data_IF_998216263607
#
_entry.id   IF_998216263607
#
_cell.length_a   1.000
_cell.length_b   1.000
_cell.length_c   1.000
_cell.angle_alpha   90.00
_cell.angle_beta   90.00
_cell.angle_gamma   90.00
#
_symmetry.space_group_name_H-M   'P 1'
#
loop_
_entity.id
_entity.type
_entity.pdbx_description
1 polymer ?
#
# COMPACT_ATOMS: atom_id res chain seq x y z
N UNK A 1 -16.14 4.14 9.39
CA UNK A 1 -15.06 3.52 8.76
C UNK A 1 -15.15 3.61 7.43
N UNK A 2 -14.28 3.81 7.31
CA UNK A 2 -13.66 3.89 5.37
C UNK A 2 -14.43 2.94 4.82
N UNK A 3 -14.57 2.04 4.96
CA UNK A 3 -14.69 0.98 3.82
C UNK A 3 -16.59 0.93 3.92
N UNK A 4 -17.10 1.53 4.90
CA UNK A 4 -18.66 1.41 4.81
C UNK A 4 -19.11 3.16 4.60
N UNK A 5 -18.32 3.85 4.30
CA UNK A 5 -18.75 5.55 4.40
C UNK A 5 -19.05 5.76 2.52
N UNK A 6 -20.05 6.62 2.30
CA UNK A 6 -20.58 6.42 0.74
C UNK A 6 -19.50 7.55 0.31
N UNK A 7 -18.77 7.47 -0.83
CA UNK A 7 -18.01 8.51 -1.27
C UNK A 7 -18.25 10.05 -1.34
N UNK A 8 -17.32 10.62 -1.09
CA UNK A 8 -17.04 12.10 -0.56
C UNK A 8 -17.77 12.13 0.90
N UNK A 9 -18.19 11.00 1.62
CA UNK A 9 -17.96 11.23 3.40
C UNK A 9 -17.09 10.24 4.20
N UNK A 10 -15.97 10.16 3.83
CA UNK A 10 -14.63 10.45 3.89
C UNK A 10 -14.21 12.00 4.63
N UNK A 11 -14.25 12.35 5.93
CA UNK A 11 -13.23 13.33 5.99
C UNK A 11 -11.98 13.11 6.04
N UNK A 12 -10.77 13.98 5.39
CA UNK A 12 -9.27 13.93 5.28
C UNK A 12 -8.96 15.12 6.07
N UNK A 13 -9.72 15.40 7.14
CA UNK A 13 -9.48 16.26 8.46
C UNK A 13 -8.24 15.19 9.37
N UNK A 14 -7.24 16.37 9.84
CA UNK A 14 -6.02 15.57 10.35
C UNK A 14 -5.54 14.24 9.66
N UNK A 15 -5.44 14.36 8.18
CA UNK A 15 -4.43 13.86 7.62
C UNK A 15 -3.42 14.54 7.71
N UNK A 16 -1.93 13.83 7.62
CA UNK A 16 -1.03 14.34 7.43
C UNK A 16 0.26 13.66 6.63
N UNK A 17 0.98 14.65 5.64
CA UNK A 17 1.78 13.71 4.38
C UNK A 17 2.84 13.75 5.23
N UNK A 18 3.12 12.66 5.21
CA UNK A 18 4.63 11.79 5.97
C UNK A 18 5.65 11.61 4.50
N UNK A 19 6.70 12.70 4.31
CA UNK A 19 7.29 12.48 3.28
C UNK A 19 8.51 11.02 3.72
N UNK A 20 9.01 10.05 2.91
CA UNK A 20 10.05 9.23 3.57
C UNK A 20 11.37 9.29 2.85
N UNK A 21 12.40 9.25 3.22
CA UNK A 21 13.85 9.31 3.62
C UNK A 21 13.71 8.06 2.10
N UNK A 22 15.15 8.42 1.48
CA UNK A 22 15.46 7.66 0.04
C UNK A 22 15.70 6.34 1.32
N UNK A 23 16.09 6.06 2.63
CA UNK A 23 16.74 4.85 2.96
C UNK A 23 15.59 4.03 3.41
N UNK A 24 14.46 4.86 3.87
CA UNK A 24 13.06 4.18 4.03
C UNK A 24 12.03 3.54 3.12
N UNK A 25 12.33 4.64 1.59
CA UNK A 25 12.04 3.77 0.46
C UNK A 25 12.22 2.88 0.40
N UNK A 26 14.08 2.54 0.35
CA UNK A 26 14.25 1.07 0.17
C UNK A 26 14.06 0.11 1.31
N UNK A 27 14.35 0.59 2.11
CA UNK A 27 13.37 -0.79 3.54
C UNK A 27 12.46 -1.07 3.03
N UNK A 28 11.26 -0.47 2.63
CA UNK A 28 9.98 -0.37 2.41
C UNK A 28 10.24 -1.73 1.24
N UNK A 29 10.97 -1.18 0.04
CA UNK A 29 10.80 -1.86 -1.22
C UNK A 29 11.34 -3.51 -0.84
N UNK A 30 12.30 -3.60 0.11
CA UNK A 30 12.75 -5.29 0.45
C UNK A 30 11.95 -5.73 1.21
N UNK A 31 11.44 -4.92 2.31
CA UNK A 31 9.89 -5.59 2.87
C UNK A 31 9.23 -5.87 2.41
N UNK A 32 8.75 -5.37 1.29
CA UNK A 32 7.50 -5.81 -0.08
C UNK A 32 7.72 -6.97 -0.30
N UNK A 33 9.41 -7.15 -1.31
CA UNK A 33 9.82 -8.46 -1.90
C UNK A 33 9.51 -9.84 -0.66
N UNK A 34 9.81 -9.52 0.60
CA UNK A 34 9.41 -10.42 1.35
C UNK A 34 8.11 -11.48 1.27
N UNK A 35 7.21 -10.66 0.91
CA UNK A 35 5.31 -11.15 0.54
C UNK A 35 5.15 -12.12 -0.56
N UNK A 36 6.39 -12.88 -1.15
CA UNK A 36 6.16 -13.60 -2.39
C UNK A 36 4.87 -14.33 -2.96
N UNK A 37 4.57 -14.58 -1.93
CA UNK A 37 2.94 -15.07 -2.37
C UNK A 37 2.04 -14.08 -2.48
N UNK A 38 2.07 -12.74 -2.58
CA UNK A 38 1.18 -11.82 -2.66
C UNK A 38 1.02 -11.20 -3.73
N UNK A 39 2.68 -10.87 -4.31
CA UNK A 39 3.21 -10.39 -5.24
C UNK A 39 3.56 -11.03 -6.86
N UNK A 40 3.94 -12.27 -6.08
CA UNK A 40 4.00 -13.48 -7.35
C UNK A 40 2.74 -14.64 -7.15
N UNK A 41 2.63 -15.29 -8.91
CA UNK A 41 1.99 -15.99 -8.72
C UNK A 41 2.75 -17.35 -8.16
N UNK A 42 1.55 -18.21 -7.10
CA UNK A 42 2.14 -19.66 -6.66
C UNK A 42 2.72 -20.77 -7.50
N UNK A 43 2.04 -20.74 -9.26
CA UNK A 43 1.99 -21.56 -9.85
C UNK A 43 1.74 -21.11 -11.58
N UNK A 44 1.69 -21.90 -12.28
CA UNK A 44 1.05 -21.18 -13.88
C UNK A 44 -0.70 -21.46 -13.67
N UNK A 45 -1.12 -21.73 -12.87
CA UNK A 45 -2.40 -22.26 -12.90
C UNK A 45 -3.12 -20.63 -12.64
N UNK A 46 -4.06 -20.43 -13.50
CA UNK A 46 -4.72 -19.25 -13.33
C UNK A 46 -5.40 -19.02 -11.91
N UNK A 47 -5.87 -19.82 -10.99
CA UNK A 47 -5.84 -19.76 -9.57
C UNK A 47 -5.01 -19.24 -8.65
N UNK A 48 -4.00 -19.55 -9.16
CA UNK A 48 -2.51 -19.06 -8.11
C UNK A 48 -2.00 -17.75 -8.78
N UNK A 49 -3.22 -16.94 -9.29
CA UNK A 49 -2.66 -15.49 -10.07
C UNK A 49 -2.15 -14.62 -8.55
N UNK A 50 -1.33 -13.38 -8.75
CA UNK A 50 -1.03 -12.88 -8.02
C UNK A 50 -2.18 -11.99 -7.18
N UNK A 51 -2.05 -11.52 -6.23
CA UNK A 51 -3.09 -10.95 -5.43
C UNK A 51 -2.84 -10.05 -5.47
N UNK A 52 -1.84 -8.83 -5.32
CA UNK A 52 -1.27 -7.64 -5.48
C UNK A 52 -1.12 -7.13 -6.71
N UNK A 53 -1.99 -6.87 -7.60
CA UNK A 53 -1.77 -6.39 -8.76
C UNK A 53 -0.63 -4.90 -8.94
N UNK A 54 0.24 -5.12 -9.96
CA UNK A 54 0.85 -3.66 -9.95
C UNK A 54 0.42 -2.59 -9.79
N UNK A 55 -0.76 -1.77 -9.65
CA UNK A 55 -1.33 -0.60 -9.40
C UNK A 55 -1.40 -0.73 -7.60
N UNK A 56 -1.45 -1.48 -7.48
CA UNK A 56 -1.47 -1.83 -5.87
C UNK A 56 0.11 -1.47 -5.34
N UNK A 57 1.04 -2.00 -6.17
CA UNK A 57 2.03 -2.48 -5.54
C UNK A 57 3.14 -0.63 -6.20
N UNK A 58 2.33 -0.23 -7.17
CA UNK A 58 2.83 1.03 -7.37
C UNK A 58 2.15 2.33 -6.17
N UNK A 59 1.56 1.79 -5.15
CA UNK A 59 1.04 2.94 -4.47
C UNK A 59 2.13 2.43 -3.34
N UNK A 60 2.27 1.37 -2.87
CA UNK A 60 3.30 1.52 -1.64
C UNK A 60 5.16 1.59 -2.15
N UNK A 61 5.32 1.92 -3.24
CA UNK A 61 6.58 2.36 -3.81
C UNK A 61 6.76 3.75 -3.80
N UNK A 62 5.68 4.61 -3.51
CA UNK A 62 5.66 5.78 -3.27
C UNK A 62 6.82 6.48 -2.21
N UNK A 63 7.18 7.44 -2.38
CA UNK A 63 8.00 8.59 -1.33
C UNK A 63 7.09 8.92 -0.16
N UNK A 64 5.82 8.47 -0.42
CA UNK A 64 4.77 9.28 0.99
C UNK A 64 3.87 8.49 1.36
N UNK A 65 3.12 8.66 2.41
CA UNK A 65 2.79 8.04 3.36
C UNK A 65 1.51 9.55 3.60
N UNK A 66 0.23 8.63 4.06
CA UNK A 66 -0.79 10.19 4.63
C UNK A 66 -1.19 8.67 5.39
N UNK A 67 -0.97 9.69 7.04
CA UNK A 67 -1.19 9.06 8.11
C UNK A 67 -2.17 9.98 9.03
N UNK A 68 -2.59 9.64 10.08
CA UNK A 68 -3.96 9.94 10.85
C UNK A 68 -2.98 9.83 12.33
N UNK A 69 -2.73 11.26 13.16
CA UNK A 69 -2.59 10.93 13.93
C UNK A 69 -3.54 11.34 15.15
N UNK A 70 -3.43 11.08 16.74
CA UNK A 70 -4.30 11.17 17.55
C UNK A 70 -5.06 12.88 17.31
N UNK A 71 -5.84 12.64 17.86
CA UNK A 71 -6.78 13.92 18.17
C UNK A 71 -6.57 14.88 19.01
#
# INVERSE_FOLDING_TARGET
MWHWARPGAVSFDGARRLLLPAGAVRAKATAIACFTTQIAPLSPDPRDAVILAEPVLARFRRDAEIVWGPR
#
